data_IF_441243901362
#
_entry.id   IF_441243901362
#
_cell.length_a   1.000
_cell.length_b   1.000
_cell.length_c   1.000
_cell.angle_alpha   90.00
_cell.angle_beta   90.00
_cell.angle_gamma   90.00
#
_symmetry.space_group_name_H-M   'P 1'
#
loop_
_entity.id
_entity.type
_entity.pdbx_description
1 polymer ?
#
# COMPACT_ATOMS: atom_id res chain seq x y z
N UNK A 1 2.65 -5.70 -16.74
CA UNK A 1 3.25 -5.17 -15.74
C UNK A 1 5.21 -5.76 -15.34
N UNK A 2 5.94 -5.05 -14.83
CA UNK A 2 7.48 -5.35 -14.26
C UNK A 2 7.61 -5.91 -13.30
N UNK A 3 9.01 -6.75 -13.58
CA UNK A 3 9.63 -7.70 -12.23
C UNK A 3 10.90 -7.19 -12.56
N UNK A 4 11.43 -7.02 -11.41
CA UNK A 4 12.96 -6.82 -11.18
C UNK A 4 13.09 -7.62 -10.02
N UNK A 5 14.41 -8.89 -9.74
CA UNK A 5 14.88 -8.86 -8.99
C UNK A 5 15.29 -8.03 -7.78
N UNK A 6 15.54 -8.30 -6.84
CA UNK A 6 16.34 -7.53 -5.56
C UNK A 6 16.09 -7.99 -4.41
N UNK A 7 17.87 -7.49 -4.42
CA UNK A 7 18.60 -8.60 -3.16
C UNK A 7 18.09 -7.72 -1.51
N UNK A 8 17.45 -6.60 -1.39
CA UNK A 8 17.67 -5.92 -0.40
C UNK A 8 16.69 -4.80 -0.52
N UNK A 9 15.55 -4.43 0.02
CA UNK A 9 14.64 -2.90 0.06
C UNK A 9 15.58 -1.88 0.45
N UNK A 10 16.28 -1.55 -0.03
CA UNK A 10 16.98 0.07 -0.16
C UNK A 10 16.27 0.74 -0.95
N UNK A 11 16.59 2.10 -0.29
CA UNK A 11 16.21 3.44 -1.45
C UNK A 11 16.52 3.11 -2.97
N UNK A 12 18.04 2.99 -3.15
CA UNK A 12 18.40 2.61 -4.48
C UNK A 12 17.70 1.64 -5.13
N UNK A 13 17.43 0.53 -4.84
CA UNK A 13 16.80 -0.56 -5.12
C UNK A 13 15.45 0.16 -6.32
N UNK A 14 14.46 0.32 -4.90
CA UNK A 14 13.78 0.94 -5.85
C UNK A 14 13.47 2.54 -6.41
N UNK A 15 14.54 3.26 -6.40
CA UNK A 15 14.87 4.29 -7.74
C UNK A 15 15.24 3.32 -8.85
N UNK A 16 16.02 2.48 -8.94
CA UNK A 16 16.49 1.80 -9.59
C UNK A 16 14.63 0.63 -10.43
N UNK A 17 14.58 0.25 -9.56
CA UNK A 17 12.98 -0.02 -10.42
C UNK A 17 12.18 1.21 -11.35
N UNK A 18 12.34 2.36 -10.19
CA UNK A 18 10.90 3.00 -10.95
C UNK A 18 11.93 3.77 -12.06
N UNK A 19 13.06 4.06 -12.18
CA UNK A 19 13.83 4.47 -13.34
C UNK A 19 13.68 3.27 -14.31
N UNK A 20 13.72 2.33 -14.49
CA UNK A 20 13.37 1.38 -15.31
C UNK A 20 11.65 1.35 -15.61
N UNK A 21 10.89 1.57 -15.64
CA UNK A 21 9.78 2.11 -15.54
C UNK A 21 9.55 3.56 -16.37
N UNK A 22 10.18 4.25 -16.29
CA UNK A 22 10.94 5.23 -17.20
C UNK A 22 11.16 5.25 -18.50
N UNK A 23 12.37 4.55 -18.30
CA UNK A 23 13.24 4.17 -19.62
C UNK A 23 11.99 3.51 -20.54
N UNK A 24 11.56 2.94 -19.99
CA UNK A 24 10.74 1.73 -20.72
C UNK A 24 9.03 2.41 -21.42
N UNK A 25 9.26 3.68 -21.25
CA UNK A 25 7.95 4.83 -21.92
C UNK A 25 7.04 5.44 -20.88
N UNK A 26 7.04 5.20 -19.80
CA UNK A 26 6.76 5.67 -18.45
C UNK A 26 6.25 6.76 -18.23
N UNK A 27 5.75 8.07 -18.66
CA UNK A 27 6.03 9.73 -18.35
C UNK A 27 5.80 9.96 -17.06
N UNK A 28 6.11 9.94 -16.06
CA UNK A 28 6.73 10.81 -14.60
C UNK A 28 5.56 11.61 -14.32
N UNK A 29 5.29 12.44 -15.55
CA UNK A 29 4.25 13.59 -15.28
C UNK A 29 2.88 13.15 -15.05
N UNK A 30 2.75 12.33 -16.15
CA UNK A 30 1.61 11.68 -16.35
C UNK A 30 0.44 10.25 -15.27
N UNK A 31 1.80 10.16 -14.08
CA UNK A 31 1.65 9.64 -12.64
C UNK A 31 0.95 10.19 -11.44
N UNK A 32 -0.68 10.21 -11.49
CA UNK A 32 -1.32 10.79 -10.77
C UNK A 32 -1.22 10.24 -9.50
N UNK A 33 -0.91 8.91 -9.53
CA UNK A 33 -1.21 8.53 -7.93
C UNK A 33 -0.36 7.00 -7.92
N UNK A 34 0.63 6.68 -7.06
CA UNK A 34 1.47 5.95 -6.57
C UNK A 34 1.08 5.38 -5.16
N UNK A 35 0.73 4.41 -4.92
CA UNK A 35 0.26 2.86 -3.87
C UNK A 35 1.37 2.06 -3.62
N UNK A 36 1.74 2.40 -2.61
CA UNK A 36 2.97 1.37 -2.05
C UNK A 36 2.43 1.32 -0.18
N UNK A 37 2.96 -0.29 -0.11
CA UNK A 37 3.26 -0.60 1.31
C UNK A 37 4.05 0.86 1.85
N UNK A 38 4.34 1.19 3.16
CA UNK A 38 4.60 2.04 3.98
C UNK A 38 6.30 2.26 4.17
N UNK A 39 7.29 1.28 3.01
CA UNK A 39 8.48 1.27 3.73
C UNK A 39 8.75 2.51 3.20
N UNK A 40 9.96 3.13 4.15
CA UNK A 40 9.97 4.20 4.10
C UNK A 40 11.29 4.77 2.83
N UNK A 41 12.15 3.53 2.53
CA UNK A 41 12.85 3.98 1.39
C UNK A 41 12.30 3.96 -0.35
N UNK A 42 11.18 3.31 -0.09
CA UNK A 42 10.14 3.13 -1.53
C UNK A 42 9.47 4.94 -1.60
N UNK A 43 8.93 5.30 -0.39
CA UNK A 43 8.38 6.37 0.11
C UNK A 43 9.40 8.00 -0.56
N UNK A 44 10.40 7.65 -0.16
CA UNK A 44 11.65 8.58 -0.70
C UNK A 44 12.21 8.39 -2.42
N UNK A 45 12.06 6.75 -2.80
CA UNK A 45 12.23 6.48 -4.45
C UNK A 45 10.98 7.21 -5.29
N UNK A 46 9.66 7.18 -4.47
CA UNK A 46 8.34 7.98 -5.37
C UNK A 46 8.90 9.49 -5.42
N UNK A 47 9.13 10.19 -4.20
CA UNK A 47 9.49 11.43 -4.10
C UNK A 47 10.16 11.89 -5.27
N UNK A 48 11.09 10.95 -5.50
CA UNK A 48 12.59 11.20 -6.39
C UNK A 48 11.72 11.39 -7.71
N UNK A 49 11.17 10.06 -8.07
CA UNK A 49 10.83 9.56 -9.30
C UNK A 49 9.53 10.20 -10.05
N UNK A 50 8.61 10.08 -9.22
CA UNK A 50 7.37 11.01 -9.48
C UNK A 50 6.61 11.93 -8.35
N UNK A 51 7.38 12.96 -8.51
CA UNK A 51 7.39 14.11 -8.09
C UNK A 51 6.18 14.97 -7.40
N UNK A 52 5.49 15.05 -8.91
CA UNK A 52 3.88 15.24 -9.20
C UNK A 52 2.89 14.31 -8.88
N UNK A 53 3.10 13.00 -8.64
CA UNK A 53 2.21 11.79 -7.74
C UNK A 53 1.85 12.23 -6.32
N UNK A 54 0.28 12.13 -6.19
CA UNK A 54 0.29 12.01 -4.95
C UNK A 54 0.51 10.46 -4.78
N UNK A 55 0.83 10.01 -2.94
CA UNK A 55 1.59 8.98 -2.94
C UNK A 55 0.50 8.74 -1.75
N UNK A 56 -0.20 7.37 -1.80
CA UNK A 56 -1.13 6.45 -0.73
C UNK A 56 -0.21 5.15 0.21
N UNK A 57 -0.74 5.11 0.79
CA UNK A 57 -0.49 3.48 1.58
C UNK A 57 -1.39 2.82 1.40
N UNK A 58 -1.08 1.83 1.28
CA UNK A 58 -2.05 0.40 0.48
C UNK A 58 -3.04 0.56 1.58
N UNK A 59 -4.19 0.32 1.75
CA UNK A 59 -4.98 0.11 3.09
C UNK A 59 -5.51 -1.35 3.10
N UNK A 60 -4.61 -2.15 2.13
CA UNK A 60 -5.40 -3.77 3.03
C UNK A 60 -3.60 -3.43 3.44
N UNK A 61 -2.28 -3.42 3.57
CA UNK A 61 -1.39 -3.43 4.62
C UNK A 61 -1.37 -2.60 5.78
N UNK A 62 -1.85 -1.37 5.64
CA UNK A 62 -2.58 -0.64 6.64
C UNK A 62 -3.31 -1.02 7.63
N UNK A 63 -4.25 -1.88 7.26
CA UNK A 63 -5.35 -2.21 8.22
C UNK A 63 -5.22 -3.78 8.71
N UNK A 64 -3.63 -4.43 7.95
CA UNK A 64 -3.26 -5.50 8.48
C UNK A 64 -2.77 -4.64 9.56
N UNK A 65 -1.71 -4.19 9.33
CA UNK A 65 -1.02 -3.53 10.46
C UNK A 65 -1.70 -2.72 11.44
N UNK A 66 -2.60 -2.06 11.19
CA UNK A 66 -3.70 -1.89 12.81
C UNK A 66 -3.94 -2.84 13.07
N UNK A 67 -4.71 -3.57 12.90
CA UNK A 67 -4.87 -5.54 13.40
C UNK A 67 -4.06 -5.89 14.36
N UNK A 68 -2.62 -5.88 14.08
CA UNK A 68 -1.85 -6.20 14.63
C UNK A 68 -1.35 -5.51 16.06
N UNK A 69 -1.42 -4.28 16.17
CA UNK A 69 -1.90 -3.06 17.31
C UNK A 69 -2.95 -3.32 18.03
N UNK A 70 -4.13 -4.12 17.67
CA UNK A 70 -5.09 -4.19 18.45
C UNK A 70 -5.52 -5.40 19.10
N UNK A 71 -6.14 -5.94 19.98
CA UNK A 71 -6.44 -7.00 20.71
C UNK A 71 -7.43 -7.88 19.56
N UNK A 72 -7.70 -9.19 19.73
CA UNK A 72 -8.50 -9.90 18.60
C UNK A 72 -9.63 -9.98 18.84
N UNK A 73 -10.21 -9.72 20.16
CA UNK A 73 -11.60 -9.28 20.84
C UNK A 73 -12.35 -7.67 20.35
N UNK A 74 -11.23 -6.60 20.46
CA UNK A 74 -11.81 -5.66 20.24
C UNK A 74 -11.43 -5.19 18.58
N UNK A 75 -11.16 -6.23 17.69
CA UNK A 75 -11.12 -6.11 16.65
C UNK A 75 -12.02 -5.31 15.44
N UNK A 76 -13.16 -6.59 15.86
CA UNK A 76 -14.32 -6.24 14.59
C UNK A 76 -14.95 -4.75 15.32
N UNK A 77 -15.38 -4.36 16.22
CA UNK A 77 -15.20 -3.01 16.71
C UNK A 77 -14.68 -1.63 15.87
N UNK A 78 -13.23 -1.81 16.29
CA UNK A 78 -12.52 -0.94 16.23
C UNK A 78 -12.05 -0.87 14.35
N UNK A 79 -12.22 -2.17 13.67
CA UNK A 79 -12.34 -2.07 12.27
C UNK A 79 -13.46 -1.36 11.57
N UNK A 80 -14.84 -1.72 12.35
CA UNK A 80 -15.69 -0.64 11.92
C UNK A 80 -16.05 0.64 11.87
N UNK A 81 -15.22 0.92 13.06
CA UNK A 81 -14.88 2.80 13.17
C UNK A 81 -13.60 2.94 12.27
N UNK A 82 -12.53 2.41 12.54
CA UNK A 82 -11.29 2.66 11.19
C UNK A 82 -12.64 2.71 9.60
N UNK A 83 -13.08 1.65 9.39
CA UNK A 83 -13.62 1.85 8.19
C UNK A 83 -14.34 3.24 7.74
N UNK A 84 -14.88 3.57 9.20
CA UNK A 84 -15.72 5.23 8.64
C UNK A 84 -14.72 6.60 8.63
N UNK A 85 -13.32 5.96 8.58
CA UNK A 85 -12.55 6.82 8.41
C UNK A 85 -12.05 6.70 6.86
N UNK A 86 -11.33 5.44 6.82
CA UNK A 86 -10.85 5.17 5.13
C UNK A 86 -11.84 4.79 4.02
N UNK A 87 -13.15 4.69 4.47
CA UNK A 87 -14.01 4.46 2.98
C UNK A 87 -15.20 5.48 3.39
N UNK A 88 -15.05 6.88 4.22
CA UNK A 88 -15.70 7.86 4.08
C UNK A 88 -16.34 8.56 2.58
N UNK A 89 -17.09 9.48 2.56
CA UNK A 89 -17.32 10.15 1.16
C UNK A 89 -16.69 10.75 0.58
N UNK A 90 -15.87 12.07 1.50
CA UNK A 90 -15.04 12.83 1.38
C UNK A 90 -13.80 13.06 2.39
N UNK A 91 -13.19 14.02 2.17
CA UNK A 91 -11.80 14.18 3.12
C UNK A 91 -12.42 14.62 4.18
N UNK A 92 -13.37 15.44 4.52
CA UNK A 92 -13.65 16.30 5.18
C UNK A 92 -14.29 15.65 6.59
N UNK A 93 -15.25 14.33 6.01
CA UNK A 93 -15.80 13.25 7.14
C UNK A 93 -14.59 12.29 7.21
N UNK A 94 -13.66 11.66 6.71
CA UNK A 94 -12.93 11.30 6.95
C UNK A 94 -11.96 11.92 8.42
N UNK A 95 -11.68 13.15 8.00
CA UNK A 95 -11.10 13.42 8.69
C UNK A 95 -11.49 13.85 10.41
N UNK A 96 -13.05 14.38 10.47
CA UNK A 96 -13.91 14.56 11.43
C UNK A 96 -14.33 12.78 12.24
N UNK A 97 -14.48 11.92 11.36
CA UNK A 97 -14.19 10.38 12.09
C UNK A 97 -12.85 10.35 12.81
N UNK A 98 -11.64 10.53 12.22
CA UNK A 98 -10.22 10.41 12.64
C UNK A 98 -9.88 11.03 13.63
N UNK A 99 -10.38 11.96 13.98
CA UNK A 99 -10.53 12.82 15.47
C UNK A 99 -11.25 12.41 16.29
N UNK A 100 -12.66 11.86 16.25
CA UNK A 100 -13.73 11.10 17.15
C UNK A 100 -12.92 10.20 17.66
N UNK A 101 -12.24 8.95 16.72
CA UNK A 101 -11.54 7.50 17.07
C UNK A 101 -10.29 8.25 17.75
N UNK A 102 -9.51 9.09 17.29
CA UNK A 102 -8.16 9.54 18.40
C UNK A 102 -8.86 10.32 19.86
N UNK A 103 -9.84 10.62 19.94
CA UNK A 103 -10.21 11.55 21.01
C UNK A 103 -10.80 10.37 21.91
N UNK A 104 -11.84 9.15 21.28
CA UNK A 104 -11.92 8.07 22.30
C UNK A 104 -10.75 6.85 22.45
N UNK A 105 -10.04 6.63 21.39
CA UNK A 105 -9.22 5.41 22.18
C UNK A 105 -7.67 5.96 22.01
N UNK A 106 -6.88 7.19 22.32
CA UNK A 106 -5.75 7.85 22.58
C UNK A 106 -5.01 6.84 24.11
N UNK A 107 -6.28 7.00 25.01
CA UNK A 107 -5.77 6.28 26.12
C UNK A 107 -5.60 4.87 26.43
N UNK A 108 -6.45 4.27 25.61
CA UNK A 108 -7.15 3.07 25.18
C UNK A 108 -6.22 2.19 24.34
N UNK A 109 -5.56 2.17 23.21
CA UNK A 109 -5.13 1.98 22.32
C UNK A 109 -4.12 3.13 21.46
N UNK A 110 -3.35 3.69 22.11
CA UNK A 110 -2.09 4.29 21.89
C UNK A 110 -1.47 4.09 20.25
N UNK A 111 -0.84 3.21 20.45
CA UNK A 111 0.04 2.01 19.59
C UNK A 111 -0.94 2.45 18.12
N UNK A 112 -1.96 1.97 18.19
CA UNK A 112 -2.85 1.96 17.27
C UNK A 112 -3.25 3.22 16.74
N UNK A 113 -3.39 4.27 17.70
CA UNK A 113 -3.96 5.82 17.23
C UNK A 113 -2.53 6.01 16.94
N UNK A 114 -1.45 6.70 17.19
CA UNK A 114 -0.23 6.83 16.52
C UNK A 114 0.12 6.12 14.98
N UNK A 115 -0.45 5.50 14.91
CA UNK A 115 -0.71 4.47 13.90
C UNK A 115 -1.24 5.14 12.60
N UNK A 116 -2.58 5.07 13.16
CA UNK A 116 -3.39 6.21 12.30
C UNK A 116 -3.06 7.77 11.88
N UNK A 117 -2.78 8.30 12.96
CA UNK A 117 -2.37 9.75 12.94
C UNK A 117 -1.21 10.14 11.98
N UNK A 118 -0.06 9.09 12.03
CA UNK A 118 1.26 9.54 11.18
C UNK A 118 0.69 9.20 9.51
N UNK A 119 -0.15 8.36 9.27
CA UNK A 119 -0.18 7.80 7.96
C UNK A 119 -1.55 8.65 7.21
N UNK A 120 -2.44 9.26 8.59
CA UNK A 120 -3.74 9.71 7.75
C UNK A 120 -4.09 10.31 6.42
N UNK A 121 -3.30 11.04 6.24
CA UNK A 121 -3.21 11.86 4.90
C UNK A 121 -2.83 11.01 3.80
N UNK A 122 -2.24 9.94 3.53
CA UNK A 122 -1.56 9.37 2.71
C UNK A 122 -2.70 7.97 2.47
N UNK A 123 -3.17 7.45 3.45
CA UNK A 123 -4.33 6.76 3.59
C UNK A 123 -5.66 6.89 2.78
N UNK A 124 -5.79 8.33 3.20
CA UNK A 124 -7.03 9.06 2.58
C UNK A 124 -6.80 10.30 1.24
N UNK A 125 -5.42 9.73 0.70
CA UNK A 125 -4.58 10.90 -0.43
C UNK A 125 -5.94 10.58 -1.82
N UNK A 126 -6.53 9.57 -1.80
CA UNK A 126 -7.17 8.89 -2.73
C UNK A 126 -8.35 9.70 -3.20
N UNK A 127 -8.89 10.18 -2.41
CA UNK A 127 -10.25 10.79 -2.08
C UNK A 127 -10.05 12.30 -2.96
N UNK A 128 -8.46 12.89 -3.30
CA UNK A 128 -8.54 13.70 -4.04
C UNK A 128 -8.83 13.51 -5.25
N UNK A 129 -8.64 12.10 -6.47
CA UNK A 129 -9.36 11.79 -7.07
C UNK A 129 -10.94 11.33 -7.34
N UNK A 130 -10.99 11.51 -8.84
CA UNK A 130 -12.77 11.36 -8.99
C UNK A 130 -13.18 10.21 -8.36
N UNK A 131 -14.61 10.03 -7.43
CA UNK A 131 -14.90 9.57 -6.85
C UNK A 131 -15.23 7.94 -7.63
N UNK A 132 -15.56 8.26 -8.94
CA UNK A 132 -15.77 6.66 -9.92
C UNK A 132 -14.95 5.54 -9.36
N UNK A 133 -13.25 6.38 -9.74
CA UNK A 133 -12.14 5.08 -9.37
C UNK A 133 -12.00 5.00 -7.87
N UNK A 134 -12.34 5.40 -6.98
CA UNK A 134 -12.17 5.34 -5.56
C UNK A 134 -12.60 3.71 -5.29
N UNK A 135 -13.40 2.88 -6.08
CA UNK A 135 -13.29 1.80 -5.59
C UNK A 135 -12.54 0.40 -5.90
N UNK A 136 -11.71 1.19 -7.58
CA UNK A 136 -10.59 0.50 -8.01
C UNK A 136 -9.79 0.58 -6.95
N UNK A 137 -9.08 1.96 -6.22
CA UNK A 137 -8.02 2.65 -6.03
C UNK A 137 -8.12 1.81 -4.10
N UNK A 138 -8.81 1.49 -3.62
CA UNK A 138 -8.83 1.33 -2.37
C UNK A 138 -8.99 -0.29 -1.87
N UNK A 139 -9.30 -1.20 -3.42
CA UNK A 139 -8.65 -2.56 -2.91
C UNK A 139 -7.61 -3.00 -3.84
N UNK A 140 -6.42 -3.61 -3.43
CA UNK A 140 -5.13 -4.13 -4.21
C UNK A 140 -5.90 -5.65 -4.59
N UNK A 141 -7.06 -6.32 -4.79
CA UNK A 141 -7.41 -7.11 -4.74
C UNK A 141 -6.85 -7.92 -6.23
N UNK A 142 -6.87 -7.06 -7.09
CA UNK A 142 -6.20 -7.31 -8.27
C UNK A 142 -4.01 -7.98 -8.55
N UNK A 143 -4.00 -7.12 -7.60
CA UNK A 143 -2.34 -7.22 -7.26
C UNK A 143 -2.26 -8.41 -6.10
N UNK A 144 -3.39 -8.80 -5.05
CA UNK A 144 -2.99 -9.48 -4.67
C UNK A 144 -3.23 -10.76 -4.36
N UNK A 145 -4.31 -11.13 -5.77
CA UNK A 145 -4.54 -12.32 -6.42
C UNK A 145 -3.33 -12.49 -7.28
N UNK A 146 -2.66 -11.90 -8.11
CA UNK A 146 -1.60 -12.62 -8.53
C UNK A 146 -0.37 -12.78 -7.71
N UNK A 147 -0.19 -12.38 -6.68
CA UNK A 147 0.83 -12.48 -5.50
C UNK A 147 0.39 -13.71 -4.76
N UNK A 148 -1.08 -14.28 -5.16
CA UNK A 148 -1.26 -15.65 -4.45
C UNK A 148 -1.01 -16.73 -5.43
N UNK A 149 -1.00 -16.52 -6.68
CA UNK A 149 -1.06 -17.17 -7.27
C UNK A 149 0.60 -17.37 -7.64
N UNK A 150 1.55 -16.45 -7.53
CA UNK A 150 2.73 -16.54 -7.84
C UNK A 150 3.22 -17.42 -6.27
N UNK A 151 2.65 -17.30 -5.17
CA UNK A 151 2.80 -18.23 -3.60
C UNK A 151 2.49 -19.49 -4.16
N UNK A 152 1.30 -19.78 -4.68
CA UNK A 152 1.11 -21.07 -4.77
C UNK A 152 1.86 -21.64 -5.58
N UNK A 153 2.52 -21.43 -6.58
CA UNK A 153 3.03 -22.04 -7.37
C UNK A 153 4.66 -22.07 -7.55
N UNK A 154 5.06 -21.15 -6.63
CA UNK A 154 6.45 -21.47 -5.96
C UNK A 154 6.29 -22.00 -4.38
N UNK A 155 5.94 -22.32 -3.75
CA UNK A 155 5.12 -23.24 -2.26
C UNK A 155 5.57 -24.64 -2.73
N UNK A 156 5.38 -24.96 -3.91
CA UNK A 156 5.77 -26.58 -4.36
C UNK A 156 7.23 -27.06 -4.79
N UNK A 157 8.04 -25.69 -4.86
CA UNK A 157 9.42 -25.73 -5.52
C UNK A 157 10.54 -25.30 -5.06
N UNK A 158 10.36 -25.52 -3.15
CA UNK A 158 10.83 -25.01 -2.37
C UNK A 158 11.85 -24.00 -2.77
N UNK A 159 12.83 -24.31 -3.29
CA UNK A 159 14.16 -23.52 -3.93
C UNK A 159 14.02 -23.22 -5.24
N UNK A 160 15.13 -22.28 -5.64
CA UNK A 160 15.12 -21.54 -6.76
C UNK A 160 17.16 -22.37 -7.29
N UNK A 161 17.33 -22.63 -8.08
CA UNK A 161 18.76 -22.65 -8.74
C UNK A 161 19.47 -21.90 -9.34
N UNK A 162 18.87 -20.91 -10.05
CA UNK A 162 19.25 -19.35 -10.70
C UNK A 162 17.73 -18.56 -10.83
N UNK A 163 18.62 -16.95 -10.28
CA UNK A 163 17.03 -16.10 -10.45
C UNK A 163 16.85 -15.70 -11.67
N UNK A 164 17.48 -16.46 -12.96
CA UNK A 164 16.36 -16.68 -14.06
C UNK A 164 15.13 -17.46 -14.04
N UNK A 165 15.43 -18.71 -13.19
CA UNK A 165 14.68 -19.66 -13.35
C UNK A 165 13.37 -19.03 -12.88
N UNK A 166 13.96 -18.07 -11.05
CA UNK A 166 12.78 -17.58 -10.61
C UNK A 166 11.88 -16.53 -11.70
N UNK A 167 12.25 -15.58 -12.29
CA UNK A 167 11.92 -14.70 -13.03
C UNK A 167 11.01 -15.48 -14.14
N UNK A 168 11.37 -16.60 -14.81
CA UNK A 168 10.65 -17.20 -15.52
C UNK A 168 9.18 -17.80 -14.92
N UNK A 169 9.79 -18.17 -14.08
CA UNK A 169 7.95 -18.77 -13.59
C UNK A 169 7.36 -17.21 -13.22
N UNK A 170 8.10 -16.34 -12.63
CA UNK A 170 7.20 -15.14 -11.96
C UNK A 170 5.99 -14.52 -13.65
N UNK A 171 7.16 -14.51 -15.01
CA UNK A 171 6.67 -14.61 -16.29
C UNK A 171 5.57 -15.44 -16.88
N UNK A 172 5.61 -16.87 -16.12
CA UNK A 172 4.23 -17.63 -16.63
C UNK A 172 3.23 -17.64 -16.07
N UNK A 173 3.48 -16.59 -15.13
CA UNK A 173 2.08 -16.90 -14.29
C UNK A 173 1.30 -15.08 -14.63
N UNK A 174 1.94 -14.54 -15.39
CA UNK A 174 1.06 -12.64 -15.48
C UNK A 174 0.70 -12.25 -16.76
#
# INVERSE_FOLDING_TARGET
>A
MGFLPGGRESRQAWEQFLTHLVRRGLDPRAVKLVISDGCPGMIRAIRTIFPYSDHQHCLFHKMSNLRAKCPRSEWPLIKAKIHKIYFALNERDARENARAFIKEYKDIFPRLVDCIKKDLDSCIAYMKHPFRRWRHIRTTNIIEHGFKEVKRRVKVMETFSTEESCIRILYSLT
#
